data_IF_001987224583
#
_entry.id   IF_001987224583
#
_cell.length_a   1.000
_cell.length_b   1.000
_cell.length_c   1.000
_cell.angle_alpha   90.00
_cell.angle_beta   90.00
_cell.angle_gamma   90.00
#
_symmetry.space_group_name_H-M   'P 1'
#
loop_
_entity.id
_entity.type
_entity.pdbx_description
1 polymer ?
#
# COMPACT_ATOMS: atom_id res chain seq x y z
N UNK A 1 -15.26 9.64 21.01
CA UNK A 1 -15.19 9.81 19.63
C UNK A 1 -13.72 8.66 19.38
N UNK A 2 -14.33 7.17 19.22
CA UNK A 2 -13.52 5.83 19.49
C UNK A 2 -13.04 6.27 18.08
N UNK A 3 -11.85 5.86 18.15
CA UNK A 3 -10.58 6.30 17.09
C UNK A 3 -10.69 4.49 16.56
N UNK A 4 -11.15 3.79 16.08
CA UNK A 4 -11.69 1.99 15.42
C UNK A 4 -10.54 2.15 14.15
N UNK A 5 -9.24 2.49 14.64
CA UNK A 5 -7.72 1.68 14.25
C UNK A 5 -8.12 0.01 14.27
N UNK A 6 -9.48 -0.46 13.12
CA UNK A 6 -9.24 -2.11 13.26
C UNK A 6 -7.50 -2.55 13.03
N UNK A 7 -6.39 -3.22 13.82
CA UNK A 7 -5.85 -3.32 13.48
C UNK A 7 -6.07 -4.89 12.79
N UNK A 8 -6.04 -4.50 11.50
CA UNK A 8 -6.21 -5.88 10.83
C UNK A 8 -5.10 -6.80 11.09
N UNK A 9 -5.46 -8.12 11.58
CA UNK A 9 -4.46 -8.98 11.99
C UNK A 9 -4.20 -9.71 11.07
N UNK A 10 -2.94 -9.55 10.50
CA UNK A 10 -1.97 -10.13 10.00
C UNK A 10 -2.11 -11.76 9.91
N UNK A 11 -2.23 -11.89 8.57
CA UNK A 11 -2.06 -13.94 8.35
C UNK A 11 -0.91 -14.22 9.27
N UNK A 12 -1.45 -15.07 10.29
CA UNK A 12 -0.16 -15.68 10.86
C UNK A 12 0.18 -16.86 10.14
N UNK A 13 0.35 -16.82 8.77
CA UNK A 13 1.24 -17.49 8.48
C UNK A 13 2.34 -17.31 6.84
N UNK A 14 3.49 -16.94 8.08
CA UNK A 14 4.59 -16.57 7.36
C UNK A 14 4.44 -15.35 6.13
N UNK A 15 3.70 -15.18 5.90
CA UNK A 15 4.00 -14.21 4.35
C UNK A 15 4.88 -12.88 4.97
N UNK A 16 6.06 -12.54 3.95
CA UNK A 16 6.88 -11.39 3.73
C UNK A 16 5.71 -10.50 4.54
N UNK A 17 6.22 -9.60 5.46
CA UNK A 17 5.58 -7.81 5.93
C UNK A 17 6.17 -7.51 4.65
N UNK A 18 6.71 -7.80 3.65
CA UNK A 18 7.69 -5.88 2.96
C UNK A 18 7.88 -7.13 1.02
N UNK A 19 7.54 -6.35 0.34
CA UNK A 19 8.02 -6.67 -0.82
C UNK A 19 8.31 -5.91 -2.08
N UNK A 20 8.81 -6.45 -3.15
CA UNK A 20 9.06 -5.59 -4.23
C UNK A 20 8.07 -4.87 -4.95
N UNK A 21 8.14 -4.03 -6.29
CA UNK A 21 6.95 -3.82 -7.00
C UNK A 21 6.72 -4.79 -7.47
N UNK A 22 7.46 -6.04 -7.93
CA UNK A 22 6.94 -7.64 -8.80
C UNK A 22 6.19 -8.10 -7.74
N UNK A 23 6.58 -7.91 -6.45
CA UNK A 23 5.80 -9.02 -5.73
C UNK A 23 3.97 -8.64 -5.77
N UNK A 24 4.07 -7.25 -5.20
CA UNK A 24 3.05 -6.79 -5.23
C UNK A 24 2.25 -6.89 -7.10
N UNK A 25 3.01 -6.55 -8.06
CA UNK A 25 1.95 -6.81 -9.32
C UNK A 25 1.47 -8.46 -9.55
N UNK A 26 2.42 -9.31 -9.05
CA UNK A 26 2.05 -10.70 -8.64
C UNK A 26 0.86 -10.94 -7.72
N UNK A 27 0.37 -9.86 -6.92
CA UNK A 27 -0.40 -10.12 -5.43
C UNK A 27 -1.89 -9.52 -6.18
N UNK A 28 -1.56 -8.24 -7.22
CA UNK A 28 -3.23 -8.12 -7.04
C UNK A 28 -3.06 -7.85 -8.80
N UNK A 29 -4.50 -9.12 -9.35
CA UNK A 29 -4.40 -9.27 -10.74
C UNK A 29 -4.64 -7.84 -11.50
N UNK A 30 -4.65 -7.65 -12.81
CA UNK A 30 -4.60 -6.64 -13.45
C UNK A 30 -4.29 -4.91 -12.64
N UNK A 31 -3.64 -5.18 -11.43
CA UNK A 31 -2.70 -4.11 -11.16
C UNK A 31 -1.15 -3.98 -12.21
N UNK A 32 -1.49 -2.43 -13.47
CA UNK A 32 -0.67 -2.36 -14.05
C UNK A 32 1.11 -1.10 -13.28
N UNK A 33 1.71 -1.87 -13.66
CA UNK A 33 3.26 -0.91 -13.16
C UNK A 33 3.20 0.91 -13.31
N UNK A 34 2.57 1.41 -14.19
CA UNK A 34 2.04 2.86 -14.32
C UNK A 34 1.32 2.87 -13.17
N UNK A 35 -0.02 2.45 -12.77
CA UNK A 35 -0.90 2.78 -11.66
C UNK A 35 -0.86 2.81 -10.47
N UNK A 36 0.68 1.47 -10.36
CA UNK A 36 1.87 1.10 -8.87
C UNK A 36 2.65 2.43 -8.80
N UNK A 37 3.48 2.78 -9.75
CA UNK A 37 4.11 3.78 -9.99
C UNK A 37 3.43 5.00 -9.60
N UNK A 38 2.79 5.59 -9.99
CA UNK A 38 1.26 6.80 -9.70
C UNK A 38 0.95 6.34 -7.84
N UNK A 39 0.71 5.53 -7.93
CA UNK A 39 0.28 4.90 -6.09
C UNK A 39 0.98 5.15 -5.55
N UNK A 40 2.09 4.29 -4.95
CA UNK A 40 3.78 4.71 -4.44
C UNK A 40 4.21 6.04 -4.39
N UNK A 41 4.02 6.72 -5.43
CA UNK A 41 4.13 8.41 -5.04
C UNK A 41 2.68 9.09 -4.59
N UNK A 42 1.77 8.69 -4.63
CA UNK A 42 0.84 8.98 -3.49
C UNK A 42 0.93 8.76 -2.08
N UNK A 43 1.28 7.73 -1.92
CA UNK A 43 1.46 6.88 -0.56
C UNK A 43 2.48 7.49 0.16
N UNK A 44 3.55 8.20 -0.95
CA UNK A 44 4.85 8.43 -0.28
C UNK A 44 4.74 10.26 0.16
N UNK A 45 3.55 10.70 -0.55
CA UNK A 45 3.30 11.69 -0.11
C UNK A 45 2.25 12.72 0.75
N UNK A 46 1.85 10.92 1.46
CA UNK A 46 0.64 10.99 2.58
C UNK A 46 1.16 10.58 3.83
N UNK A 47 0.96 11.45 4.43
CA UNK A 47 1.63 11.42 6.25
C UNK A 47 1.12 9.63 6.69
N UNK A 48 -0.39 10.07 6.02
CA UNK A 48 -0.38 8.53 6.65
C UNK A 48 -0.09 7.06 6.22
N UNK A 49 0.84 7.58 5.03
CA UNK A 49 0.87 5.56 4.19
C UNK A 49 2.59 5.79 3.75
N UNK A 50 3.07 6.98 3.95
CA UNK A 50 4.75 7.28 3.82
C UNK A 50 5.30 6.15 4.08
N UNK A 51 5.74 6.14 5.21
CA UNK A 51 6.04 4.53 6.16
C UNK A 51 6.06 3.19 5.53
N UNK A 52 4.88 2.96 4.55
CA UNK A 52 4.75 1.54 4.00
C UNK A 52 5.36 1.56 2.61
N UNK A 53 6.17 2.72 2.21
CA UNK A 53 7.08 2.90 1.06
C UNK A 53 8.79 3.48 1.83
N UNK A 54 9.34 2.44 1.28
CA UNK A 54 10.93 2.67 1.79
C UNK A 54 11.77 2.68 0.26
N UNK A 55 12.86 3.10 0.39
CA UNK A 55 13.41 3.22 -0.91
C UNK A 55 14.98 3.04 -0.20
N UNK A 56 15.37 2.21 0.16
CA UNK A 56 16.82 1.60 0.97
C UNK A 56 17.77 1.87 0.27
N UNK A 57 17.72 1.85 -1.28
CA UNK A 57 18.67 2.57 -2.77
C UNK A 57 17.59 3.46 -3.48
N UNK A 58 18.32 4.17 -4.25
CA UNK A 58 17.32 4.84 -5.42
C UNK A 58 16.50 3.58 -6.67
N UNK A 59 17.59 2.37 -6.51
CA UNK A 59 16.89 1.55 -7.30
C UNK A 59 15.82 0.32 -6.84
N UNK A 60 15.61 0.44 -5.33
CA UNK A 60 15.08 -0.80 -4.71
C UNK A 60 13.92 0.14 -4.13
N UNK A 61 12.55 -0.64 -4.36
CA UNK A 61 11.57 0.08 -3.80
C UNK A 61 11.07 -1.17 -2.83
N UNK A 62 10.75 -0.79 -1.31
CA UNK A 62 10.07 -2.17 -0.75
C UNK A 62 8.78 -1.28 0.04
N UNK A 63 7.86 -2.18 -0.44
CA UNK A 63 6.24 -2.14 -0.08
C UNK A 63 6.06 -2.76 1.72
N UNK A 64 5.27 -2.44 2.15
CA UNK A 64 4.80 -2.71 3.03
C UNK A 64 3.18 -3.16 2.51
N UNK A 65 2.97 -4.59 2.74
CA UNK A 65 1.70 -5.24 1.92
C UNK A 65 0.40 -4.66 2.64
N UNK A 66 0.76 -4.63 4.42
CA UNK A 66 -0.73 -3.78 4.79
C UNK A 66 -0.89 -3.04 4.68
N UNK A 67 0.09 -2.01 4.61
CA UNK A 67 0.00 -0.22 4.31
C UNK A 67 -0.41 -0.25 3.01
N UNK A 68 0.07 -0.80 2.01
CA UNK A 68 -0.72 -0.84 0.84
C UNK A 68 -2.21 -1.17 0.52
N UNK A 69 -2.52 -2.32 1.17
CA UNK A 69 -3.85 -2.68 1.23
C UNK A 69 -4.58 -2.03 1.80
N UNK A 70 -4.14 -1.16 3.28
CA UNK A 70 -4.50 -0.02 3.44
C UNK A 70 -5.28 1.71 2.83
N UNK A 71 -4.17 1.35 1.77
CA UNK A 71 -4.30 2.62 0.99
C UNK A 71 -5.77 2.00 0.36
N UNK A 72 -5.35 0.95 -0.70
CA UNK A 72 -6.82 0.42 -1.63
C UNK A 72 -7.52 0.91 -0.93
N UNK A 73 -8.23 0.40 0.23
CA UNK A 73 -9.02 0.71 0.96
C UNK A 73 -9.44 2.28 1.00
N UNK A 74 -8.72 2.92 1.45
CA UNK A 74 -8.67 4.16 1.69
C UNK A 74 -9.12 4.66 0.34
N UNK A 75 -8.82 4.58 -0.76
CA UNK A 75 -8.84 4.96 -1.91
C UNK A 75 -10.11 4.46 -2.79
N UNK A 76 -10.65 3.36 -2.03
CA UNK A 76 -11.80 2.97 -2.67
C UNK A 76 -13.36 4.05 -2.01
N UNK A 77 -13.01 4.06 -0.21
CA UNK A 77 -13.71 4.97 0.07
C UNK A 77 -13.77 6.42 0.47
N UNK A 78 -12.73 6.71 -0.21
CA UNK A 78 -12.72 8.74 0.11
C UNK A 78 -12.69 9.04 -1.56
N UNK A 79 -12.53 7.70 -2.35
CA UNK A 79 -12.22 8.54 -3.44
C UNK A 79 -13.55 9.12 -4.51
N UNK A 80 -14.72 8.31 -4.05
CA UNK A 80 -16.29 8.76 -4.13
C UNK A 80 -17.07 10.00 -3.29
N UNK A 81 -16.42 10.84 -3.10
CA UNK A 81 -16.55 12.29 -2.85
C UNK A 81 -16.84 13.00 -3.94
N UNK A 82 -16.66 12.95 -5.42
CA UNK A 82 -16.86 13.53 -6.23
C UNK A 82 -17.51 13.11 -7.40
N UNK A 83 -18.65 12.79 -7.39
CA UNK A 83 -20.25 12.35 -8.35
C UNK A 83 -21.19 12.62 -7.85
#
# INVERSE_FOLDING_TARGET
>A
MENTSVPYSGDSAGKAEWGTKQALLKRYEGLNIYTLNRWLSEMRNDATFRQGVINPTHKIVLINFATFQEFLFWKQHHYIRNV
#
